data_IF_883320413479
#
_entry.id   IF_883320413479
#
_cell.length_a   1.000
_cell.length_b   1.000
_cell.length_c   1.000
_cell.angle_alpha   90.00
_cell.angle_beta   90.00
_cell.angle_gamma   90.00
#
_symmetry.space_group_name_H-M   'P 1'
#
loop_
_entity.id
_entity.type
_entity.pdbx_description
1 polymer ?
#
# COMPACT_ATOMS: atom_id res chain seq x y z
N UNK A 1 12.62 0.70 4.39
CA UNK A 1 11.52 -0.65 4.21
C UNK A 1 11.34 -0.63 5.82
N UNK A 2 10.15 -1.68 6.03
CA UNK A 2 9.73 -2.04 7.76
C UNK A 2 9.17 -3.17 7.33
N UNK A 3 9.59 -3.79 8.72
CA UNK A 3 9.27 -5.10 8.80
C UNK A 3 8.53 -5.51 10.18
N UNK A 4 7.53 -5.70 10.03
CA UNK A 4 6.61 -6.15 11.27
C UNK A 4 6.52 -7.82 11.43
N UNK A 5 6.32 -8.10 13.00
CA UNK A 5 6.07 -9.51 12.98
C UNK A 5 4.49 -9.15 13.90
N UNK A 6 3.76 -9.98 12.98
CA UNK A 6 1.82 -9.72 14.01
C UNK A 6 1.79 -10.94 14.39
N UNK A 7 1.18 -11.04 15.32
CA UNK A 7 0.48 -12.10 16.03
C UNK A 7 -1.19 -11.15 16.62
N UNK A 8 -2.03 -12.42 16.67
CA UNK A 8 -3.55 -12.31 17.25
C UNK A 8 -3.39 -11.05 18.09
N UNK A 9 -2.55 -11.24 19.44
CA UNK A 9 -3.23 -10.27 20.66
C UNK A 9 -1.75 -9.01 20.23
N UNK A 10 -0.73 -8.63 19.63
CA UNK A 10 0.42 -7.84 19.51
C UNK A 10 0.92 -7.90 18.10
N UNK A 11 1.35 -6.30 17.85
CA UNK A 11 2.28 -6.35 16.27
C UNK A 11 3.54 -6.00 17.17
N UNK A 12 4.70 -5.71 16.64
CA UNK A 12 6.11 -5.59 16.66
C UNK A 12 7.10 -4.97 15.54
N UNK A 13 7.26 -3.61 15.55
CA UNK A 13 8.15 -3.46 14.63
C UNK A 13 9.49 -3.25 15.00
N UNK A 14 10.65 -4.48 14.08
CA UNK A 14 12.04 -3.90 14.25
C UNK A 14 12.63 -5.10 13.84
N UNK A 15 11.84 -6.28 13.28
CA UNK A 15 12.79 -7.23 12.51
C UNK A 15 13.52 -6.17 11.45
N UNK A 16 14.68 -7.30 10.87
CA UNK A 16 15.40 -6.62 9.62
C UNK A 16 15.68 -7.99 8.89
N UNK A 17 15.92 -7.88 7.52
CA UNK A 17 16.12 -8.48 6.28
C UNK A 17 16.47 -9.65 7.04
N UNK A 18 17.58 -9.08 7.38
CA UNK A 18 19.29 -10.12 7.79
C UNK A 18 19.22 -11.49 9.07
N UNK A 19 18.18 -10.76 10.52
CA UNK A 19 17.24 -10.92 11.09
C UNK A 19 16.82 -12.18 10.72
N UNK A 20 15.48 -11.99 9.99
CA UNK A 20 14.46 -13.01 8.97
C UNK A 20 15.63 -14.01 8.30
N UNK A 21 16.27 -13.82 7.55
CA UNK A 21 17.36 -14.72 7.35
C UNK A 21 18.23 -16.09 8.28
N UNK A 22 18.86 -14.88 9.54
CA UNK A 22 19.32 -15.64 10.31
C UNK A 22 18.46 -17.21 11.27
N UNK A 23 17.55 -16.30 11.86
CA UNK A 23 16.45 -16.93 12.75
C UNK A 23 15.27 -17.66 12.16
N UNK A 24 14.42 -17.37 10.79
CA UNK A 24 13.86 -17.98 9.78
C UNK A 24 12.80 -17.08 10.57
N UNK A 25 11.48 -18.15 10.00
CA UNK A 25 10.13 -17.53 10.29
C UNK A 25 9.78 -17.80 12.35
N UNK A 26 9.46 -16.55 13.18
CA UNK A 26 8.60 -16.52 14.17
C UNK A 26 8.02 -18.41 13.89
N UNK A 27 7.85 -19.00 15.52
CA UNK A 27 6.76 -19.98 15.01
C UNK A 27 5.49 -19.93 15.13
N UNK A 28 4.88 -18.24 15.82
CA UNK A 28 3.66 -18.12 15.39
C UNK A 28 3.13 -16.81 15.26
N UNK A 29 2.26 -16.38 14.52
CA UNK A 29 1.44 -15.31 13.81
C UNK A 29 2.58 -15.48 12.47
N UNK A 30 2.45 -13.93 11.57
CA UNK A 30 3.42 -13.86 10.14
C UNK A 30 4.16 -12.74 10.29
N UNK A 31 4.75 -12.34 8.98
CA UNK A 31 5.73 -11.20 8.42
C UNK A 31 4.89 -10.55 7.99
N UNK A 32 4.73 -9.38 7.91
CA UNK A 32 4.52 -8.16 7.36
C UNK A 32 5.85 -7.38 6.75
N UNK A 33 6.52 -7.64 5.24
CA UNK A 33 7.12 -6.59 4.70
C UNK A 33 6.88 -5.63 4.14
N UNK A 34 6.79 -4.43 4.13
CA UNK A 34 6.81 -3.03 3.48
C UNK A 34 7.49 -1.83 2.82
N UNK A 35 7.57 -2.31 2.25
CA UNK A 35 8.88 -1.57 0.95
C UNK A 35 8.37 -0.48 0.03
N UNK A 36 8.82 0.63 -0.54
CA UNK A 36 9.05 1.34 -1.17
C UNK A 36 9.24 0.45 -2.57
N UNK A 37 8.86 0.60 -3.84
CA UNK A 37 9.28 0.43 -4.99
C UNK A 37 10.75 0.66 -5.38
N UNK A 38 11.27 1.83 -4.82
CA UNK A 38 13.42 1.90 -5.18
C UNK A 38 13.97 0.86 -4.15
N UNK A 39 13.03 0.49 -2.84
CA UNK A 39 13.54 -0.46 -2.24
C UNK A 39 13.78 -1.70 -2.55
N UNK A 40 12.65 -1.88 -2.89
CA UNK A 40 12.25 -3.10 -3.87
C UNK A 40 13.85 -3.55 -4.90
N UNK A 41 13.57 -2.41 -5.69
CA UNK A 41 14.54 -2.07 -6.61
C UNK A 41 16.07 -2.44 -6.62
N UNK A 42 16.36 -1.82 -4.83
CA UNK A 42 17.48 -1.81 -4.79
C UNK A 42 17.98 -3.41 -4.06
N UNK A 43 16.87 -3.52 -3.38
CA UNK A 43 17.31 -5.04 -2.90
C UNK A 43 15.98 -5.90 -2.73
N UNK A 44 16.70 -5.98 -4.06
CA UNK A 44 15.66 -7.35 -4.69
C UNK A 44 16.08 -8.57 -4.28
N UNK A 45 17.37 -8.64 -4.71
CA UNK A 45 18.00 -9.95 -4.26
C UNK A 45 18.25 -10.71 -2.94
N UNK A 46 17.79 -9.25 -2.24
CA UNK A 46 17.88 -9.28 -0.93
C UNK A 46 16.64 -10.23 -0.69
N UNK A 47 15.14 -9.24 -1.05
CA UNK A 47 13.98 -10.00 -0.90
C UNK A 47 13.58 -11.26 -1.18
N UNK A 48 14.24 -11.30 -2.27
CA UNK A 48 14.31 -12.48 -3.58
C UNK A 48 14.59 -13.88 -2.38
N UNK A 49 15.85 -13.91 -2.07
CA UNK A 49 16.40 -15.18 -1.15
C UNK A 49 15.50 -15.25 -0.21
N UNK A 50 15.41 -13.90 0.67
CA UNK A 50 14.80 -14.55 2.00
C UNK A 50 12.72 -15.08 1.61
N UNK A 51 12.20 -14.40 0.81
CA UNK A 51 11.43 -14.89 -0.11
C UNK A 51 11.20 -16.76 -0.28
N UNK A 52 12.36 -17.16 -0.99
CA UNK A 52 12.61 -18.80 -1.15
C UNK A 52 13.20 -19.36 0.05
N UNK A 53 13.83 -18.55 1.10
CA UNK A 53 13.90 -19.37 2.30
C UNK A 53 12.73 -19.73 2.89
N UNK A 54 12.20 -18.45 2.87
CA UNK A 54 10.76 -18.39 4.45
C UNK A 54 9.66 -19.05 3.93
N UNK A 55 9.66 -18.80 2.07
CA UNK A 55 8.14 -19.41 1.75
C UNK A 55 8.35 -21.08 0.72
N UNK A 56 9.91 -20.98 0.61
CA UNK A 56 10.04 -21.81 -0.29
C UNK A 56 10.01 -21.58 -1.74
N UNK A 57 9.53 -20.68 -2.15
CA UNK A 57 9.44 -19.96 -3.57
C UNK A 57 9.71 -18.14 -3.79
N UNK A 58 10.56 -17.76 -4.75
CA UNK A 58 10.73 -16.23 -5.10
C UNK A 58 9.99 -15.80 -6.02
N UNK A 59 9.16 -14.55 -5.74
CA UNK A 59 8.58 -14.26 -6.98
C UNK A 59 8.95 -14.30 -8.30
N UNK A 60 8.15 -14.47 -9.41
CA UNK A 60 8.48 -15.28 -10.59
C UNK A 60 8.73 -13.55 -11.11
N UNK A 61 9.54 -13.24 -11.98
CA UNK A 61 9.98 -11.90 -12.64
C UNK A 61 8.94 -11.55 -13.38
N UNK A 62 8.12 -11.93 -13.91
CA UNK A 62 6.91 -11.39 -14.11
C UNK A 62 5.79 -10.53 -13.53
N UNK A 63 6.27 -11.39 -12.74
CA UNK A 63 5.48 -10.47 -10.78
C UNK A 63 6.42 -9.36 -10.37
N UNK A 64 7.63 -9.56 -10.49
CA UNK A 64 8.34 -8.64 -10.06
C UNK A 64 8.23 -7.43 -10.77
N UNK A 65 8.46 -7.49 -11.93
CA UNK A 65 8.05 -6.77 -13.18
C UNK A 65 6.63 -5.49 -12.84
N UNK A 66 5.66 -6.66 -12.57
CA UNK A 66 4.35 -5.87 -12.31
C UNK A 66 4.35 -5.06 -10.76
N UNK A 67 5.45 -5.55 -10.23
CA UNK A 67 5.43 -4.83 -8.64
C UNK A 67 6.06 -3.34 -8.91
N UNK A 68 6.80 -2.98 -9.75
CA UNK A 68 8.03 -2.28 -10.32
C UNK A 68 7.27 -1.11 -11.28
N UNK A 69 5.95 -1.86 -12.10
CA UNK A 69 5.47 -0.95 -13.02
C UNK A 69 4.27 0.44 -12.09
N UNK A 70 4.78 1.06 -12.17
CA UNK A 70 4.05 2.19 -12.04
C UNK A 70 2.44 2.71 -12.43
N UNK A 71 2.20 1.73 -14.49
CA UNK A 71 1.21 2.30 -14.84
C UNK A 71 0.30 1.18 -15.11
N UNK A 72 0.69 0.10 -14.29
CA UNK A 72 -0.12 -1.08 -14.10
C UNK A 72 -1.48 -1.08 -13.61
N UNK A 73 -2.62 -1.00 -14.11
CA UNK A 73 -3.76 -1.19 -13.68
C UNK A 73 -3.88 -2.47 -12.36
N UNK A 74 -4.94 -2.00 -12.02
CA UNK A 74 -5.51 -2.69 -10.80
C UNK A 74 -5.47 -4.21 -11.29
N UNK A 75 -4.88 -5.31 -10.76
CA UNK A 75 -5.13 -6.68 -11.29
C UNK A 75 -4.74 -7.40 -10.49
N UNK A 76 -5.07 -9.05 -10.43
CA UNK A 76 -4.61 -10.12 -9.75
C UNK A 76 -4.61 -10.97 -10.26
N UNK A 77 -3.52 -12.27 -9.71
CA UNK A 77 -3.24 -13.26 -10.30
C UNK A 77 -2.73 -13.93 -8.93
N UNK A 78 -2.19 -15.13 -9.33
CA UNK A 78 -2.16 -16.36 -8.55
C UNK A 78 -1.30 -17.59 -8.94
N UNK A 79 -0.79 -17.78 -7.92
CA UNK A 79 0.70 -18.87 -7.99
C UNK A 79 -0.01 -20.23 -6.89
N UNK A 80 0.65 -21.19 -7.05
CA UNK A 80 0.59 -22.14 -5.96
C UNK A 80 1.00 -22.21 -4.42
N UNK A 81 1.96 -20.39 -4.53
CA UNK A 81 2.42 -20.35 -3.11
C UNK A 81 2.15 -19.42 -2.74
N UNK A 82 1.82 -18.07 -3.53
CA UNK A 82 1.37 -17.11 -2.99
C UNK A 82 0.43 -16.35 -4.59
N UNK A 83 -0.45 -15.54 -3.62
CA UNK A 83 -1.00 -14.78 -4.32
C UNK A 83 -0.62 -13.03 -4.70
N UNK A 84 -1.04 -13.10 -6.07
CA UNK A 84 -0.60 -11.67 -6.04
C UNK A 84 -1.80 -10.47 -6.63
N UNK A 85 -1.68 -9.44 -5.94
CA UNK A 85 -2.94 -7.88 -6.17
C UNK A 85 -1.57 -6.87 -6.64
N UNK A 86 -2.59 -6.27 -7.45
CA UNK A 86 -2.01 -4.65 -7.80
C UNK A 86 -3.35 -4.07 -7.54
N UNK A 87 -3.47 -2.93 -6.68
CA UNK A 87 -4.67 -2.06 -6.27
C UNK A 87 -3.80 -0.53 -6.72
N UNK A 88 -4.61 0.22 -7.43
CA UNK A 88 -4.24 1.59 -7.53
C UNK A 88 -5.76 2.49 -6.80
N UNK A 89 -4.62 2.98 -5.45
CA UNK A 89 -5.23 3.82 -4.64
C UNK A 89 -4.97 5.17 -5.52
N UNK A 90 -6.09 6.27 -5.01
CA UNK A 90 -6.11 7.72 -5.03
C UNK A 90 -4.66 7.82 -4.62
N UNK A 91 -3.64 8.62 -5.54
CA UNK A 91 -2.37 9.53 -4.49
C UNK A 91 -3.34 10.59 -3.90
N UNK A 92 -2.56 10.91 -2.32
CA UNK A 92 -3.38 12.13 -1.94
C UNK A 92 -2.91 13.19 -2.39
N UNK A 93 -3.84 13.86 -3.12
CA UNK A 93 -3.60 15.42 -3.49
C UNK A 93 -2.81 16.73 -2.92
N UNK A 94 -1.47 16.19 -2.47
CA UNK A 94 -0.84 17.12 -1.33
C UNK A 94 0.73 16.61 -1.25
N UNK A 95 1.11 17.48 -2.50
CA UNK A 95 2.62 18.20 -2.17
C UNK A 95 3.86 17.39 -3.05
N UNK A 96 3.69 17.59 -4.30
CA UNK A 96 4.93 17.21 -5.08
C UNK A 96 5.03 17.76 -6.66
N UNK A 97 4.20 19.02 -6.84
CA UNK A 97 4.74 20.01 -7.62
C UNK A 97 4.99 21.49 -7.14
N UNK A 98 5.67 21.42 -5.81
CA UNK A 98 5.94 22.86 -5.31
C UNK A 98 7.31 22.83 -5.17
N UNK A 99 7.96 21.83 -5.68
CA UNK A 99 9.87 22.17 -5.55
C UNK A 99 10.19 21.27 -6.86
N UNK A 100 10.20 21.88 -8.04
CA UNK A 100 10.82 21.55 -9.26
C UNK A 100 10.92 23.45 -9.79
N UNK A 101 12.05 24.20 -9.56
CA UNK A 101 12.01 25.36 -9.54
C UNK A 101 12.49 25.84 -11.21
N UNK A 102 11.24 24.77 -12.22
CA UNK A 102 11.59 25.38 -13.62
C UNK A 102 10.09 26.16 -13.79
N UNK A 103 10.36 27.25 -14.61
CA UNK A 103 8.94 28.02 -15.08
C UNK A 103 8.16 27.70 -15.41
N UNK A 104 7.11 27.62 -15.07
CA UNK A 104 6.02 26.79 -16.05
C UNK A 104 5.55 27.44 -16.95
N UNK A 105 6.34 26.86 -18.25
CA UNK A 105 5.93 27.21 -19.41
C UNK A 105 4.80 26.44 -19.83
N UNK A 106 3.91 27.56 -20.17
CA UNK A 106 2.08 27.74 -20.69
C UNK A 106 1.92 26.39 -21.83
N UNK A 107 1.64 25.37 -21.26
CA UNK A 107 1.33 24.37 -22.33
C UNK A 107 0.13 23.53 -21.79
N UNK A 108 -1.26 24.41 -22.19
CA UNK A 108 -2.45 23.98 -22.40
C UNK A 108 -3.38 24.43 -21.79
N UNK A 109 -3.75 25.93 -22.08
CA UNK A 109 -5.14 26.20 -22.51
C UNK A 109 -5.61 25.58 -23.56
N UNK A 110 -6.62 24.96 -22.69
CA UNK A 110 -7.59 24.20 -23.88
C UNK A 110 -8.16 22.92 -23.44
N UNK A 111 -8.63 23.16 -21.94
CA UNK A 111 -9.77 22.26 -21.68
C UNK A 111 -10.32 22.56 -20.40
N UNK A 112 -11.94 22.80 -20.29
CA UNK A 112 -12.58 23.26 -19.81
C UNK A 112 -13.11 22.38 -18.53
N UNK A 113 -12.95 22.30 -17.36
CA UNK A 113 -13.64 21.22 -16.86
C UNK A 113 -12.70 21.50 -15.04
N UNK A 114 -13.24 21.36 -14.22
CA UNK A 114 -13.07 21.83 -12.87
C UNK A 114 -12.22 21.23 -12.46
N UNK A 115 -10.78 22.07 -11.46
CA UNK A 115 -9.72 21.72 -11.54
C UNK A 115 -9.48 20.66 -10.99
N UNK A 116 -10.24 20.45 -9.88
CA UNK A 116 -10.20 19.04 -8.98
C UNK A 116 -10.25 17.73 -10.18
N UNK A 117 -10.70 17.18 -11.26
CA UNK A 117 -10.15 16.68 -11.88
C UNK A 117 -8.65 16.48 -12.06
N UNK A 118 -8.30 17.62 -12.28
CA UNK A 118 -6.70 17.61 -13.15
C UNK A 118 -6.12 17.17 -11.91
N UNK A 119 -6.12 16.93 -10.99
CA UNK A 119 -6.05 16.73 -9.63
C UNK A 119 -5.37 15.30 -9.06
N UNK A 120 -6.83 14.52 -9.47
CA UNK A 120 -6.86 12.89 -9.32
C UNK A 120 -5.75 11.91 -9.69
N UNK A 121 -4.66 11.79 -9.45
CA UNK A 121 -3.97 10.84 -9.23
C UNK A 121 -4.04 9.53 -8.73
N UNK A 122 -3.71 8.85 -9.17
CA UNK A 122 -3.65 6.99 -9.00
C UNK A 122 -2.44 6.55 -8.95
N UNK A 123 -1.76 5.93 -7.94
CA UNK A 123 -0.90 4.95 -7.64
C UNK A 123 -0.97 3.45 -7.75
N UNK A 124 -0.27 2.62 -8.39
CA UNK A 124 -0.56 1.17 -7.95
C UNK A 124 0.24 0.53 -6.26
N UNK A 125 -0.04 0.23 -5.74
CA UNK A 125 0.54 -0.41 -4.43
C UNK A 125 -0.13 -2.30 -5.14
N UNK A 126 1.30 -2.72 -4.80
CA UNK A 126 1.63 -3.98 -4.90
C UNK A 126 1.30 -5.06 -3.67
N UNK A 127 0.64 -6.32 -3.60
CA UNK A 127 0.43 -6.86 -2.55
C UNK A 127 1.59 -8.51 -3.13
N UNK A 128 2.29 -9.24 -2.52
CA UNK A 128 2.27 -10.52 -2.51
C UNK A 128 2.11 -11.18 -1.17
N UNK A 129 0.97 -12.04 -1.23
CA UNK A 129 0.66 -12.74 0.12
C UNK A 129 1.16 -14.69 -0.30
N UNK A 130 2.03 -14.29 0.81
CA UNK A 130 2.01 -16.07 0.99
C UNK A 130 1.27 -16.52 2.82
N UNK A 131 1.56 -17.29 2.78
CA UNK A 131 1.03 -18.05 4.07
C UNK A 131 1.11 -17.50 5.38
N UNK A 132 2.32 -16.98 5.51
CA UNK A 132 2.50 -16.51 6.98
C UNK A 132 3.82 -15.33 6.43
N UNK A 133 3.92 -14.60 4.94
CA UNK A 133 4.13 -13.26 4.73
C UNK A 133 4.07 -12.66 4.02
N UNK A 134 3.39 -11.09 4.13
CA UNK A 134 2.66 -10.67 3.46
C UNK A 134 3.77 -9.55 2.87
N UNK A 135 4.25 -9.82 2.11
CA UNK A 135 4.80 -8.49 1.10
C UNK A 135 4.22 -7.13 0.58
N UNK A 136 4.33 -6.05 1.21
CA UNK A 136 3.46 -4.72 0.26
C UNK A 136 4.56 -3.98 -0.25
N UNK A 137 4.40 -3.53 -1.47
CA UNK A 137 5.06 -2.69 -2.71
C UNK A 137 4.75 -1.21 -3.16
N UNK A 138 4.66 -0.24 -2.34
CA UNK A 138 4.31 1.02 -2.21
C UNK A 138 4.85 2.23 -2.85
N UNK A 139 4.54 3.12 -3.60
CA UNK A 139 5.17 4.37 -3.67
C UNK A 139 5.67 4.85 -2.96
N UNK A 140 6.39 6.33 -2.75
CA UNK A 140 7.22 6.86 -1.60
C UNK A 140 6.37 7.58 -0.71
N UNK A 141 5.12 7.90 -1.19
CA UNK A 141 4.47 8.82 -0.55
C UNK A 141 3.25 8.21 0.01
N UNK A 142 3.25 6.82 0.42
CA UNK A 142 2.03 6.46 0.71
C UNK A 142 1.69 5.95 2.30
N UNK A 143 1.02 7.04 2.74
CA UNK A 143 0.72 7.74 3.73
C UNK A 143 -0.76 6.69 4.60
N UNK A 144 -1.16 6.04 3.49
CA UNK A 144 -2.27 4.21 3.85
C UNK A 144 -1.30 3.39 4.67
N UNK A 145 -0.17 3.48 4.35
CA UNK A 145 0.65 2.43 4.62
C UNK A 145 1.35 2.96 6.22
N UNK A 146 1.57 3.85 6.00
CA UNK A 146 2.02 4.71 7.67
C UNK A 146 0.64 4.57 8.42
N UNK A 147 -0.39 5.23 8.25
CA UNK A 147 -1.64 4.96 9.07
C UNK A 147 -2.03 4.17 9.73
N UNK A 148 -1.93 2.83 8.95
CA UNK A 148 -2.08 1.34 9.60
C UNK A 148 -0.89 0.67 10.22
N UNK A 149 0.43 1.19 9.89
CA UNK A 149 1.90 0.86 10.55
C UNK A 149 1.14 1.38 12.00
N UNK A 150 0.94 2.73 12.01
CA UNK A 150 1.05 3.43 13.48
C UNK A 150 0.21 2.90 14.31
N UNK A 151 -1.34 2.30 13.48
CA UNK A 151 -2.29 1.74 14.46
C UNK A 151 -1.96 0.58 14.68
N UNK A 152 -1.45 -0.23 14.12
CA UNK A 152 -0.95 -1.31 13.89
C UNK A 152 -0.03 -1.66 15.67
N UNK A 153 0.88 -0.94 15.53
CA UNK A 153 2.11 -0.42 16.65
C UNK A 153 1.07 0.11 18.19
N UNK A 154 0.36 0.61 18.19
CA UNK A 154 -0.38 1.31 19.46
C UNK A 154 -0.60 0.55 19.87
N UNK A 155 -0.58 0.27 21.41
CA UNK A 155 -1.10 -0.60 22.25
C UNK A 155 -2.81 -0.28 22.46
N UNK A 156 -3.48 -1.72 22.54
CA UNK A 156 -5.04 -1.46 22.36
C UNK A 156 -4.72 -1.25 23.88
N UNK A 157 -5.81 0.12 23.95
CA UNK A 157 -6.61 0.76 25.28
C UNK A 157 -7.03 -0.35 25.50
N UNK A 158 -7.49 -0.67 26.65
CA UNK A 158 -8.40 -1.35 27.15
C UNK A 158 -9.65 -1.38 27.23
N UNK A 159 -10.43 -0.17 26.42
CA UNK A 159 -12.03 0.09 26.54
C UNK A 159 -12.10 -0.28 24.77
N UNK A 160 -11.07 -0.64 23.47
CA UNK A 160 -11.69 -0.82 22.42
C UNK A 160 -12.27 -1.72 21.78
N UNK A 161 -12.17 -2.52 23.07
CA UNK A 161 -12.12 -4.25 23.06
C UNK A 161 -13.87 -4.68 22.37
N UNK A 162 -14.90 -3.65 22.11
CA UNK A 162 -15.90 -4.39 21.98
C UNK A 162 -16.37 -4.44 20.86
N UNK A 163 -15.63 -3.56 19.55
CA UNK A 163 -15.80 -4.20 17.96
C UNK A 163 -14.84 -3.48 17.24
N UNK A 164 -14.46 -4.28 16.80
CA UNK A 164 -13.23 -3.79 15.32
C UNK A 164 -11.80 -4.37 15.24
N UNK A 165 -11.17 -3.58 16.67
CA UNK A 165 -9.83 -3.60 16.68
C UNK A 165 -9.02 -4.64 17.15
N UNK A 166 -9.50 -5.95 16.65
CA UNK A 166 -8.48 -6.98 16.43
C UNK A 166 -7.31 -6.68 15.72
N UNK A 167 -6.10 -7.26 16.36
CA UNK A 167 -5.44 -7.92 15.32
C UNK A 167 -5.77 -8.70 14.15
N UNK A 168 -4.76 -8.05 13.08
CA UNK A 168 -5.04 -8.88 11.67
C UNK A 168 -4.67 -10.53 12.06
N UNK A 169 -5.63 -11.59 11.67
CA UNK A 169 -5.88 -12.77 12.08
C UNK A 169 -4.65 -13.84 10.99
N UNK A 170 -4.46 -13.25 10.22
CA UNK A 170 -4.19 -13.57 8.70
C UNK A 170 -3.35 -12.90 7.70
N UNK A 171 -2.11 -12.80 6.92
CA UNK A 171 -1.81 -11.85 6.04
C UNK A 171 -2.75 -11.85 4.69
N UNK A 172 -3.72 -12.37 4.64
CA UNK A 172 -4.88 -11.60 3.53
C UNK A 172 -5.68 -10.90 4.39
N UNK A 173 -6.14 -11.55 6.01
CA UNK A 173 -6.64 -9.96 6.35
C UNK A 173 -6.23 -8.88 6.70
N UNK A 174 -4.64 -8.79 6.95
CA UNK A 174 -4.25 -7.82 6.67
C UNK A 174 -4.32 -7.36 5.66
N UNK A 175 -3.97 -7.72 4.15
CA UNK A 175 -3.97 -6.99 2.63
C UNK A 175 -5.27 -6.58 2.44
N UNK A 176 -6.59 -7.18 3.03
CA UNK A 176 -7.81 -6.65 2.94
C UNK A 176 -8.20 -5.64 3.76
N UNK A 177 -7.80 -5.03 5.00
CA UNK A 177 -7.75 -4.09 5.55
C UNK A 177 -7.06 -2.91 5.15
N UNK A 178 -5.61 -3.06 4.49
CA UNK A 178 -5.20 -1.87 3.87
C UNK A 178 -5.83 -1.60 2.43
N UNK A 179 -6.60 -2.30 1.94
CA UNK A 179 -7.42 -2.42 0.89
C UNK A 179 -8.31 -1.36 0.98
N UNK A 180 -9.43 -1.63 2.45
CA UNK A 180 -10.37 -1.04 2.91
C UNK A 180 -9.86 0.48 2.99
N UNK A 181 -9.15 0.45 3.32
CA UNK A 181 -8.57 2.20 3.57
C UNK A 181 -8.33 2.99 2.58
N UNK A 182 -7.52 2.15 1.37
CA UNK A 182 -7.40 2.87 0.06
C UNK A 182 -9.11 3.05 -0.43
N UNK A 183 -9.75 2.42 -0.27
CA UNK A 183 -11.07 2.23 -0.65
C UNK A 183 -11.69 3.69 -0.33
N UNK A 184 -11.70 3.43 1.07
CA UNK A 184 -11.95 4.72 1.59
C UNK A 184 -11.71 5.80 1.54
N UNK A 185 -10.58 6.00 0.65
CA UNK A 185 -10.11 7.35 0.01
C UNK A 185 -11.00 7.83 -1.26
N UNK A 186 -11.57 6.19 -2.46
CA UNK A 186 -12.22 6.73 -3.43
C UNK A 186 -13.70 7.39 -2.66
N UNK A 187 -13.97 6.95 -1.93
CA UNK A 187 -15.50 7.55 -1.42
C UNK A 187 -15.48 8.38 -0.95
N UNK A 188 -14.22 9.19 -0.14
CA UNK A 188 -14.37 10.18 0.45
C UNK A 188 -13.94 10.87 -0.43
N UNK A 189 -13.10 11.07 -1.78
CA UNK A 189 -13.45 11.77 -3.35
C UNK A 189 -14.72 11.74 -4.00
N UNK A 190 -15.48 11.01 -3.94
CA UNK A 190 -16.49 10.76 -4.71
C UNK A 190 -17.71 11.71 -3.86
N UNK A 191 -17.36 11.98 -2.19
CA UNK A 191 -18.43 12.63 -2.15
C UNK A 191 -17.86 14.30 -2.01
N UNK A 192 -16.87 14.54 -2.23
CA UNK A 192 -16.18 15.90 -2.01
C UNK A 192 -16.29 16.35 -4.21
N UNK A 193 -16.80 15.60 -4.64
CA UNK A 193 -17.18 15.68 -6.59
C UNK A 193 -17.95 16.08 -6.42
N UNK A 194 -19.33 15.28 -5.67
CA UNK A 194 -20.39 15.27 -5.93
C UNK A 194 -20.88 16.60 -5.33
N UNK A 195 -20.44 17.33 -4.30
CA UNK A 195 -20.91 18.98 -3.17
C UNK A 195 -19.87 19.81 -4.57
N UNK A 196 -18.76 19.35 -5.76
CA UNK A 196 -18.43 20.16 -6.38
C UNK A 196 -19.20 20.45 -7.66
N UNK A 197 -20.07 18.93 -7.90
CA UNK A 197 -21.12 19.25 -9.18
C UNK A 197 -22.55 20.03 -8.92
N UNK A 198 -22.72 20.30 -8.10
CA UNK A 198 -23.85 20.50 -7.36
C UNK A 198 -23.76 22.17 -6.65
N UNK A 199 -22.36 22.83 -6.28
CA UNK A 199 -21.67 24.05 -6.42
C UNK A 199 -22.02 24.71 -7.92
N UNK A 200 -21.39 24.25 -9.09
CA UNK A 200 -21.52 24.46 -10.07
C UNK A 200 -22.65 24.38 -10.80
N UNK A 201 -23.59 23.32 -10.95
CA UNK A 201 -24.93 23.49 -10.97
C UNK A 201 -25.80 24.35 -10.22
N UNK A 202 -25.21 25.12 -9.37
CA UNK A 202 -26.26 25.81 -8.35
C UNK A 202 -25.64 27.45 -9.12
N UNK A 203 -24.41 27.44 -9.45
CA UNK A 203 -23.77 28.73 -10.32
C UNK A 203 -24.26 29.15 -11.79
N UNK A 204 -24.59 27.74 -12.40
CA UNK A 204 -25.02 27.53 -13.98
C UNK A 204 -26.75 28.06 -13.91
N UNK A 205 -27.57 27.92 -13.16
CA UNK A 205 -28.58 28.64 -13.14
C UNK A 205 -29.18 29.71 -12.37
#
# INVERSE_FOLDING_TARGET
>A
MRIFHIRNTAASEGLSLDSLRQDGLPDTGFVWISCSRSTLEAQLGGIQALLHQLCGQSLLDFHVSDLLNQQLPSHYDYTSQYDMLVFRRLAAASGERASSGEPALVLAAGRGGPPILRRIDTSPVGFAVFERVLLTVHPSDCSVRDAYAAKLVQPANVETRSTGTRYPASPADLMLRVINLMVDGFLALRRELTHQLDHWQAELI
#
